data_IF_418068602197
#
_entry.id   IF_418068602197
#
_cell.length_a   1.000
_cell.length_b   1.000
_cell.length_c   1.000
_cell.angle_alpha   90.00
_cell.angle_beta   90.00
_cell.angle_gamma   90.00
#
_symmetry.space_group_name_H-M   'P 1'
#
loop_
_entity.id
_entity.type
_entity.pdbx_description
1 polymer ?
#
# COMPACT_ATOMS: atom_id res chain seq x y z
N UNK A 1 -36.20 13.25 -2.31
CA UNK A 1 -36.21 12.11 -1.36
C UNK A 1 -35.78 11.23 -1.52
N UNK A 2 -34.72 10.57 -0.88
CA UNK A 2 -34.04 9.63 -0.70
C UNK A 2 -35.31 8.24 -0.03
N UNK A 3 -35.38 7.07 -1.10
CA UNK A 3 -36.49 6.10 -0.61
C UNK A 3 -36.30 5.91 0.83
N UNK A 4 -37.40 5.14 0.97
CA UNK A 4 -37.52 5.33 3.04
C UNK A 4 -37.04 3.71 2.79
N UNK A 5 -35.31 3.65 3.19
CA UNK A 5 -34.64 2.19 3.45
C UNK A 5 -35.28 1.92 5.44
N UNK A 6 -35.11 -0.06 4.53
CA UNK A 6 -35.51 -0.48 5.93
C UNK A 6 -34.24 -0.12 7.08
N UNK A 7 -34.70 0.35 8.56
CA UNK A 7 -33.42 0.47 8.96
C UNK A 7 -33.19 -1.10 9.77
N UNK A 8 -32.20 -1.54 9.81
CA UNK A 8 -31.90 -2.77 10.82
C UNK A 8 -31.61 -2.23 11.99
N UNK A 9 -31.57 -3.49 12.83
CA UNK A 9 -30.66 -3.37 14.39
C UNK A 9 -29.79 -3.36 14.47
N UNK A 10 -28.42 -3.51 15.21
CA UNK A 10 -27.29 -4.28 15.03
C UNK A 10 -27.59 -5.92 15.74
N UNK A 11 -28.64 -6.32 16.29
CA UNK A 11 -29.03 -8.11 16.50
C UNK A 11 -29.77 -8.86 15.44
N UNK A 12 -30.70 -7.51 14.67
CA UNK A 12 -31.00 -7.76 13.21
C UNK A 12 -30.01 -8.38 12.17
N UNK A 13 -28.67 -7.48 12.09
CA UNK A 13 -27.54 -7.67 11.53
C UNK A 13 -26.75 -8.66 11.90
N UNK A 14 -26.59 -9.21 12.90
CA UNK A 14 -25.66 -10.43 13.65
C UNK A 14 -26.44 -11.36 13.08
N UNK A 15 -27.06 -11.69 12.86
CA UNK A 15 -27.89 -13.19 12.50
C UNK A 15 -27.81 -13.24 11.19
N UNK A 16 -28.16 -11.85 10.06
CA UNK A 16 -27.63 -11.91 8.86
C UNK A 16 -26.15 -12.14 8.79
N UNK A 17 -25.34 -12.29 9.38
CA UNK A 17 -23.79 -11.77 9.07
C UNK A 17 -23.31 -13.22 9.61
N UNK A 18 -24.38 -13.48 10.87
CA UNK A 18 -23.64 -14.95 11.07
C UNK A 18 -24.41 -16.23 10.40
N UNK A 19 -25.11 -15.95 9.53
CA UNK A 19 -25.87 -16.80 8.43
C UNK A 19 -24.43 -16.91 7.54
N UNK A 20 -24.45 -15.36 7.02
CA UNK A 20 -23.30 -15.04 6.21
C UNK A 20 -22.00 -16.39 6.32
N UNK A 21 -21.20 -15.76 7.36
CA UNK A 21 -20.02 -16.52 7.88
C UNK A 21 -20.40 -17.85 8.40
N UNK A 22 -21.29 -19.02 8.45
CA UNK A 22 -21.59 -19.83 8.23
C UNK A 22 -21.31 -20.34 6.76
N UNK A 23 -21.77 -19.79 5.48
CA UNK A 23 -21.75 -20.12 4.82
C UNK A 23 -20.02 -19.80 4.01
N UNK A 24 -19.69 -19.25 4.52
CA UNK A 24 -18.27 -18.67 4.36
C UNK A 24 -17.32 -20.04 4.62
N UNK A 25 -17.36 -20.61 5.98
CA UNK A 25 -16.90 -21.56 6.73
C UNK A 25 -17.62 -22.82 6.01
N UNK A 26 -17.75 -23.13 4.86
CA UNK A 26 -19.11 -24.72 4.60
C UNK A 26 -19.80 -25.45 5.74
N UNK A 27 -20.18 -24.07 6.66
CA UNK A 27 -21.58 -24.91 7.90
C UNK A 27 -22.83 -25.12 7.19
N UNK A 28 -23.61 -25.85 7.81
CA UNK A 28 -24.87 -25.97 7.44
C UNK A 28 -25.52 -24.62 7.46
N UNK A 29 -26.87 -24.51 7.04
CA UNK A 29 -27.70 -23.52 7.48
C UNK A 29 -27.32 -22.03 7.03
N UNK A 30 -25.64 -21.92 6.42
CA UNK A 30 -25.49 -20.83 5.67
C UNK A 30 -26.01 -20.07 4.40
N UNK A 31 -25.37 -18.74 4.77
CA UNK A 31 -26.58 -18.08 3.43
C UNK A 31 -26.17 -16.72 3.12
N UNK A 32 -25.86 -16.61 1.78
CA UNK A 32 -25.00 -15.45 1.17
C UNK A 32 -25.33 -14.31 1.60
N UNK A 33 -25.40 -13.11 2.94
CA UNK A 33 -25.62 -11.52 2.98
C UNK A 33 -26.13 -11.01 1.77
N UNK A 34 -27.46 -10.80 1.78
CA UNK A 34 -27.93 -9.85 0.56
C UNK A 34 -29.14 -8.36 1.25
N UNK A 35 -28.42 -7.34 1.55
CA UNK A 35 -28.85 -6.61 2.21
C UNK A 35 -29.03 -5.64 0.70
N UNK A 36 -30.29 -5.28 0.27
CA UNK A 36 -30.04 -4.23 -0.75
C UNK A 36 -30.79 -2.98 -0.30
N UNK A 37 -30.46 -1.88 -0.43
CA UNK A 37 -31.41 -0.39 0.01
C UNK A 37 -31.48 -0.76 1.82
N UNK A 38 -30.56 -1.22 2.37
CA UNK A 38 -31.09 -1.16 4.09
C UNK A 38 -30.60 -0.11 4.38
N UNK A 39 -30.64 0.59 5.53
CA UNK A 39 -29.76 1.52 6.46
C UNK A 39 -29.56 0.58 7.75
N UNK A 40 -27.85 0.79 7.47
CA UNK A 40 -26.53 0.30 8.54
C UNK A 40 -26.16 1.33 9.00
N UNK A 41 -26.70 2.44 9.21
CA UNK A 41 -26.07 3.58 9.65
C UNK A 41 -24.85 3.28 10.95
N UNK A 42 -24.11 3.52 11.18
CA UNK A 42 -23.34 3.10 12.50
C UNK A 42 -23.26 1.88 13.00
N UNK A 43 -23.71 0.98 12.25
CA UNK A 43 -23.50 -0.25 12.72
C UNK A 43 -22.19 -0.67 13.00
N UNK A 44 -22.03 -1.96 13.76
CA UNK A 44 -20.48 -2.84 13.19
C UNK A 44 -20.49 -3.84 12.95
N UNK A 45 -19.74 -4.01 11.89
CA UNK A 45 -18.97 -5.01 11.11
C UNK A 45 -17.80 -5.31 11.26
N UNK A 46 -16.87 -4.78 12.25
CA UNK A 46 -15.73 -4.57 12.40
C UNK A 46 -15.14 -6.29 12.75
N UNK A 47 -14.20 -6.93 11.96
CA UNK A 47 -13.61 -7.94 11.90
C UNK A 47 -14.61 -8.91 11.13
N UNK A 48 -15.54 -8.82 10.53
CA UNK A 48 -16.57 -9.92 10.44
C UNK A 48 -16.25 -10.41 8.98
N UNK A 49 -16.60 -11.59 8.68
CA UNK A 49 -16.45 -11.97 6.91
C UNK A 49 -17.42 -11.81 6.58
N UNK A 50 -17.30 -10.89 5.71
CA UNK A 50 -18.32 -10.31 4.49
C UNK A 50 -17.62 -10.34 3.06
N UNK A 51 -17.49 -11.63 2.61
CA UNK A 51 -16.26 -11.68 1.50
C UNK A 51 -17.75 -11.92 0.71
N UNK A 52 -17.71 -11.42 -0.81
CA UNK A 52 -18.71 -11.49 -1.77
C UNK A 52 -20.72 -10.67 -1.23
N UNK A 53 -20.53 -10.32 -0.12
CA UNK A 53 -22.21 -9.62 0.67
C UNK A 53 -22.19 -8.59 -0.07
N UNK A 54 -23.80 -8.84 -0.55
CA UNK A 54 -24.34 -7.53 -1.26
C UNK A 54 -24.78 -6.50 -0.56
N UNK A 55 -24.66 -5.32 -0.03
CA UNK A 55 -24.69 -4.22 0.25
C UNK A 55 -25.35 -3.10 -0.67
N UNK A 56 -25.50 -3.15 -2.01
CA UNK A 56 -26.10 -2.77 -2.93
C UNK A 56 -27.25 -1.52 -2.74
N UNK A 57 -26.67 -0.06 -2.90
CA UNK A 57 -28.09 0.85 -2.55
C UNK A 57 -27.84 0.89 -0.96
N UNK A 58 -27.35 0.41 -0.24
CA UNK A 58 -27.11 0.47 1.42
C UNK A 58 -26.81 2.02 1.77
N UNK A 59 -27.34 2.16 3.04
CA UNK A 59 -26.68 3.41 3.70
C UNK A 59 -25.96 2.63 4.88
N UNK A 60 -24.57 3.02 4.87
CA UNK A 60 -23.61 2.65 5.69
C UNK A 60 -23.04 4.11 6.55
N UNK A 61 -23.40 5.02 6.50
CA UNK A 61 -22.81 6.11 7.12
C UNK A 61 -22.72 5.87 8.23
N UNK A 62 -21.14 6.18 8.70
CA UNK A 62 -20.47 6.16 9.86
C UNK A 62 -20.39 5.11 10.27
N UNK A 63 -20.46 3.65 9.22
CA UNK A 63 -20.62 2.03 10.12
C UNK A 63 -19.41 2.06 10.05
N UNK A 64 -18.83 0.72 11.37
CA UNK A 64 -17.59 0.58 11.61
C UNK A 64 -17.58 -0.76 10.79
N UNK A 65 -16.59 -0.64 10.13
CA UNK A 65 -15.71 -1.99 9.18
C UNK A 65 -14.63 -2.08 9.10
N UNK A 66 -13.71 -1.78 10.51
CA UNK A 66 -12.13 -1.89 10.54
C UNK A 66 -12.02 -3.45 10.65
N UNK A 67 -10.96 -3.98 10.01
CA UNK A 67 -10.34 -5.00 10.02
C UNK A 67 -11.61 -6.52 9.21
N UNK A 68 -12.54 -5.96 8.35
CA UNK A 68 -13.71 -6.36 7.35
C UNK A 68 -12.94 -7.10 6.42
N UNK A 69 -13.09 -8.48 6.25
CA UNK A 69 -12.87 -9.09 5.27
C UNK A 69 -14.13 -9.14 4.32
N UNK A 70 -13.93 -8.22 3.16
CA UNK A 70 -14.96 -7.98 2.29
C UNK A 70 -14.87 -8.15 0.67
N UNK A 71 -13.38 -9.08 0.49
CA UNK A 71 -13.18 -9.02 -0.96
C UNK A 71 -14.44 -9.72 -1.68
N UNK A 72 -14.19 -9.07 -2.86
CA UNK A 72 -15.53 -9.05 -3.78
C UNK A 72 -16.80 -8.69 -3.25
N UNK A 73 -16.84 -8.33 -1.98
CA UNK A 73 -18.45 -7.56 -2.02
C UNK A 73 -18.82 -6.04 -2.90
N UNK A 74 -20.02 -6.19 -3.08
CA UNK A 74 -20.97 -5.45 -3.85
C UNK A 74 -21.11 -4.37 -2.93
N UNK A 75 -20.23 -3.31 -3.16
CA UNK A 75 -21.19 -1.50 -2.33
C UNK A 75 -21.62 -1.00 -3.46
N UNK A 76 -21.94 -1.28 -4.37
CA UNK A 76 -22.69 -0.42 -5.47
C UNK A 76 -23.48 0.31 -5.04
N UNK A 77 -23.24 1.95 -5.57
CA UNK A 77 -23.89 2.94 -5.44
C UNK A 77 -24.72 3.07 -3.98
N UNK A 78 -23.16 2.73 -2.65
CA UNK A 78 -23.60 2.39 -1.26
C UNK A 78 -23.30 3.82 -0.80
N UNK A 79 -24.12 4.01 0.08
CA UNK A 79 -23.77 5.52 1.26
C UNK A 79 -23.19 4.70 2.28
N UNK A 80 -21.29 5.73 1.87
CA UNK A 80 -20.19 5.04 2.83
C UNK A 80 -19.87 5.96 3.58
N UNK A 81 -20.43 6.95 3.48
CA UNK A 81 -19.82 8.63 3.97
C UNK A 81 -19.61 8.18 5.45
N UNK A 82 -18.29 8.68 5.77
CA UNK A 82 -17.71 9.03 7.50
C UNK A 82 -17.86 7.36 7.95
N UNK A 83 -17.32 6.36 7.12
CA UNK A 83 -17.49 4.97 7.37
C UNK A 83 -15.87 4.84 7.84
N UNK A 84 -15.93 3.83 8.41
CA UNK A 84 -14.31 3.17 9.07
C UNK A 84 -13.92 1.84 8.39
N UNK A 85 -13.25 1.90 7.58
CA UNK A 85 -12.73 0.54 6.78
C UNK A 85 -11.04 0.28 7.28
N UNK A 86 -10.76 0.91 8.37
CA UNK A 86 -9.18 0.91 9.04
C UNK A 86 -8.79 -0.84 8.55
N UNK A 87 -7.82 -1.10 8.05
CA UNK A 87 -7.66 -2.62 7.47
C UNK A 87 -8.10 -3.34 7.23
N UNK A 88 -9.26 -3.53 6.27
CA UNK A 88 -10.03 -3.91 5.83
C UNK A 88 -9.69 -4.67 4.77
N UNK A 89 -9.95 -5.90 4.27
CA UNK A 89 -9.75 -6.56 2.80
C UNK A 89 -11.01 -6.07 2.16
N UNK A 90 -10.30 -5.48 0.77
CA UNK A 90 -11.79 -5.02 -0.13
C UNK A 90 -11.02 -5.43 -1.52
N UNK A 91 -10.11 -6.15 -1.50
CA UNK A 91 -9.93 -6.75 -2.74
C UNK A 91 -11.15 -7.60 -4.07
N UNK A 92 -10.88 -6.36 -5.15
CA UNK A 92 -12.11 -6.78 -6.15
C UNK A 92 -13.10 -6.37 -5.85
N UNK A 93 -13.68 -5.59 -4.57
CA UNK A 93 -15.34 -4.80 -3.92
C UNK A 93 -15.49 -4.21 -5.43
N UNK A 94 -17.07 -4.29 -5.70
CA UNK A 94 -17.66 -3.00 -6.37
C UNK A 94 -17.74 -2.32 -5.76
N UNK A 95 -16.98 -0.94 -5.98
CA UNK A 95 -17.91 0.19 -5.80
C UNK A 95 -17.87 1.20 -6.49
N UNK A 96 -18.75 1.06 -7.28
CA UNK A 96 -19.27 1.92 -8.49
C UNK A 96 -20.66 2.57 -8.31
N UNK A 97 -19.79 4.03 -8.01
CA UNK A 97 -21.10 5.20 -7.85
C UNK A 97 -21.84 4.97 -6.32
N UNK A 98 -20.75 4.36 -5.27
CA UNK A 98 -20.76 4.69 -4.17
C UNK A 98 -19.98 6.23 -3.41
N UNK A 99 -20.44 6.39 -2.44
CA UNK A 99 -20.18 7.55 -1.79
C UNK A 99 -19.58 7.37 -0.70
N UNK A 100 -17.77 7.87 -0.42
CA UNK A 100 -16.59 7.37 0.93
C UNK A 100 -16.59 8.91 0.92
N UNK A 101 -17.86 9.91 1.01
CA UNK A 101 -16.78 11.15 1.96
C UNK A 101 -16.41 11.25 2.86
N UNK A 102 -15.26 11.43 3.33
CA UNK A 102 -14.57 11.13 4.59
C UNK A 102 -14.73 9.91 5.07
N UNK A 103 -14.59 9.45 4.55
CA UNK A 103 -14.29 7.78 4.84
C UNK A 103 -13.13 7.49 5.17
N UNK A 104 -12.78 6.40 6.25
CA UNK A 104 -11.48 6.50 6.72
C UNK A 104 -10.93 4.69 6.08
N UNK A 105 -10.20 4.68 4.68
CA UNK A 105 -9.91 3.65 4.72
C UNK A 105 -7.85 3.32 4.63
N UNK A 106 -7.53 3.81 6.30
CA UNK A 106 -6.54 3.77 6.30
C UNK A 106 -5.83 1.81 6.13
N UNK A 107 -4.84 1.95 5.70
CA UNK A 107 -4.22 0.55 5.47
C UNK A 107 -5.04 -0.66 4.59
N UNK A 108 -6.18 0.15 4.17
CA UNK A 108 -6.90 -1.08 3.89
C UNK A 108 -6.51 -1.60 2.25
N UNK A 109 -6.89 -2.92 1.96
CA UNK A 109 -6.24 -3.54 0.69
C UNK A 109 -7.47 -3.53 -0.45
N UNK A 110 -7.75 -2.48 -1.33
CA UNK A 110 -8.29 -2.49 -2.05
C UNK A 110 -7.65 -2.40 -3.45
N UNK A 111 -7.19 -3.71 -3.64
CA UNK A 111 -6.34 -4.01 -5.28
C UNK A 111 -7.37 -4.46 -5.91
N UNK A 112 -7.26 -3.78 -7.08
CA UNK A 112 -8.34 -4.37 -7.94
C UNK A 112 -9.82 -3.93 -7.95
N UNK A 113 -9.85 -2.93 -6.92
CA UNK A 113 -11.65 -2.37 -6.66
C UNK A 113 -12.10 -1.45 -7.88
N UNK A 114 -13.04 -1.52 -7.83
CA UNK A 114 -13.91 -0.75 -9.13
C UNK A 114 -14.57 0.49 -8.24
N UNK A 115 -14.21 1.80 -9.16
CA UNK A 115 -14.95 3.02 -8.01
C UNK A 115 -15.43 3.82 -9.46
N UNK A 116 -15.69 3.28 -10.68
CA UNK A 116 -16.41 4.18 -11.31
C UNK A 116 -17.87 4.36 -11.66
N UNK A 117 -17.83 5.17 -11.83
CA UNK A 117 -19.84 5.09 -12.24
C UNK A 117 -20.54 4.23 -12.14
N UNK A 118 -21.26 4.36 -11.22
CA UNK A 118 -22.69 3.13 -11.29
C UNK A 118 -23.90 3.71 -11.92
N UNK A 119 -25.26 3.32 -12.47
CA UNK A 119 -26.07 3.52 -12.68
C UNK A 119 -27.17 2.76 -11.58
N UNK A 120 -27.76 3.35 -11.03
CA UNK A 120 -28.66 2.25 -9.67
C UNK A 120 -30.01 2.76 -10.30
N UNK A 121 -31.12 2.08 -10.09
CA UNK A 121 -32.65 1.82 -10.80
C UNK A 121 -33.05 2.26 -9.26
N UNK A 122 -33.57 3.57 -8.86
CA UNK A 122 -34.20 3.87 -7.88
C UNK A 122 -36.03 3.56 -7.86
N UNK A 123 -36.60 3.05 -6.86
CA UNK A 123 -38.53 3.24 -7.11
C UNK A 123 -38.41 4.45 -6.93
N UNK A 124 -39.65 4.40 -7.46
CA UNK A 124 -40.59 5.76 -7.69
C UNK A 124 -41.24 6.37 -6.21
N UNK A 125 -40.83 7.13 -5.66
CA UNK A 125 -41.41 7.75 -4.16
C UNK A 125 -43.04 7.43 -4.33
N UNK A 126 -43.70 7.73 -5.11
CA UNK A 126 -45.46 7.54 -5.01
C UNK A 126 -46.28 6.62 -6.06
N UNK A 127 -44.97 5.97 -7.07
CA UNK A 127 -45.80 4.90 -7.85
C UNK A 127 -45.02 3.64 -7.67
N UNK A 128 -44.00 3.42 -6.60
CA UNK A 128 -43.67 2.13 -6.43
C UNK A 128 -42.94 1.45 -7.32
N UNK A 129 -42.60 0.31 -7.54
CA UNK A 129 -41.88 -0.29 -8.82
C UNK A 129 -42.57 -0.50 -10.19
N UNK A 130 -43.16 0.01 -10.05
CA UNK A 130 -44.16 0.85 -11.62
C UNK A 130 -43.36 2.08 -12.69
N UNK A 131 -42.81 2.50 -11.62
CA UNK A 131 -41.91 3.61 -12.19
C UNK A 131 -40.33 3.78 -11.43
N UNK A 132 -39.30 3.47 -12.30
CA UNK A 132 -38.46 3.62 -11.93
C UNK A 132 -37.07 4.72 -12.52
N UNK A 133 -36.82 5.33 -11.60
CA UNK A 133 -36.03 6.02 -12.13
C UNK A 133 -34.27 5.72 -12.14
N UNK A 134 -33.30 5.99 -13.22
CA UNK A 134 -32.17 5.48 -13.45
C UNK A 134 -31.26 6.75 -12.77
N UNK A 135 -30.64 6.54 -11.72
CA UNK A 135 -29.55 7.79 -11.42
C UNK A 135 -28.21 7.02 -11.74
N UNK A 136 -27.23 7.81 -12.39
CA UNK A 136 -26.15 7.57 -12.99
C UNK A 136 -25.32 8.86 -11.38
N UNK A 137 -24.85 7.65 -10.76
CA UNK A 137 -23.89 8.05 -9.63
C UNK A 137 -22.06 7.82 -10.21
N UNK A 138 -21.86 9.30 -9.62
CA UNK A 138 -20.05 9.21 -9.78
C UNK A 138 -19.89 8.47 -8.42
N UNK A 139 -18.73 7.95 -8.65
CA UNK A 139 -17.99 7.54 -7.39
C UNK A 139 -17.44 8.50 -7.07
N UNK A 140 -17.47 9.00 -5.44
CA UNK A 140 -17.12 10.07 -4.65
C UNK A 140 -16.25 9.53 -3.51
N UNK A 141 -15.15 10.30 -2.78
CA UNK A 141 -14.22 9.90 -1.87
C UNK A 141 -13.29 11.14 -1.88
N UNK A 142 -14.05 12.31 -1.79
CA UNK A 142 -13.71 13.55 -1.29
C UNK A 142 -13.40 13.62 0.27
N UNK A 143 -12.23 14.14 0.47
CA UNK A 143 -11.82 13.84 1.69
C UNK A 143 -11.87 12.95 2.46
N UNK A 144 -11.60 11.73 1.57
CA UNK A 144 -11.27 10.25 2.52
C UNK A 144 -9.85 9.84 2.66
N UNK A 145 -9.55 9.13 3.65
CA UNK A 145 -8.29 9.00 4.11
C UNK A 145 -8.30 7.23 3.20
N UNK A 146 -6.70 7.19 2.62
CA UNK A 146 -6.39 6.08 2.09
C UNK A 146 -5.35 6.02 2.44
N UNK A 147 -4.62 6.43 3.56
CA UNK A 147 -3.34 6.47 3.80
C UNK A 147 -2.61 5.08 4.05
N UNK A 148 -1.94 5.08 3.51
CA UNK A 148 -1.31 3.81 3.32
C UNK A 148 -2.31 2.29 2.87
N UNK A 149 -2.98 2.69 2.14
CA UNK A 149 -4.19 1.95 2.05
C UNK A 149 -3.63 0.98 0.32
N UNK A 150 -3.98 0.22 -0.33
CA UNK A 150 -3.22 -0.72 -1.33
C UNK A 150 -4.22 -0.26 -2.52
N UNK A 151 -4.34 0.11 -3.44
CA UNK A 151 -5.04 0.53 -4.55
C UNK A 151 -4.72 -0.25 -6.10
N UNK A 152 -3.55 -1.27 -5.60
CA UNK A 152 -3.24 -1.37 -7.46
C UNK A 152 -4.01 -2.28 -7.69
N UNK A 153 -4.04 -1.38 -9.39
CA UNK A 153 -5.01 -2.24 -10.58
C UNK A 153 -6.34 -1.58 -9.96
N UNK A 154 -6.58 -0.54 -9.23
CA UNK A 154 -7.69 -0.14 -8.87
C UNK A 154 -8.55 0.47 -10.06
N UNK A 155 -9.56 0.66 -10.73
CA UNK A 155 -10.71 1.52 -11.34
C UNK A 155 -11.03 2.45 -10.77
N UNK A 156 -10.37 3.64 -10.79
CA UNK A 156 -10.50 4.99 -10.80
C UNK A 156 -11.21 6.53 -11.25
N UNK A 157 -10.98 5.21 -12.37
CA UNK A 157 -11.73 6.67 -13.90
C UNK A 157 -12.68 7.48 -13.13
N UNK A 158 -12.33 8.42 -13.21
CA UNK A 158 -13.21 9.45 -13.37
C UNK A 158 -14.19 9.50 -11.74
N UNK A 159 -13.20 9.06 -10.19
CA UNK A 159 -13.72 9.57 -9.34
C UNK A 159 -13.27 10.69 -9.13
N UNK A 160 -14.51 11.24 -8.41
CA UNK A 160 -14.65 12.54 -7.46
C UNK A 160 -13.42 12.35 -5.99
N UNK A 161 -12.31 12.85 -6.06
CA UNK A 161 -11.84 12.56 -4.91
C UNK A 161 -10.49 13.84 -4.57
N UNK A 162 -11.78 14.93 -4.55
CA UNK A 162 -11.06 16.05 -3.88
C UNK A 162 -10.57 15.84 -2.48
N UNK A 163 -9.49 16.69 -2.28
CA UNK A 163 -8.26 16.92 -1.08
C UNK A 163 -8.62 15.11 -0.29
N UNK A 164 -8.46 14.16 -1.21
CA UNK A 164 -8.40 12.65 -0.21
C UNK A 164 -6.84 12.63 0.04
N UNK A 165 -6.67 11.53 1.08
CA UNK A 165 -5.02 11.37 1.78
C UNK A 165 -4.70 10.44 1.23
N UNK A 166 -4.09 10.37 0.00
CA UNK A 166 -3.20 9.13 -0.56
C UNK A 166 -1.79 9.09 0.34
N UNK A 167 -1.63 9.56 1.03
CA UNK A 167 -0.02 9.81 1.65
C UNK A 167 0.15 7.93 1.89
N UNK A 168 1.26 7.95 1.01
CA UNK A 168 2.17 6.67 1.04
C UNK A 168 1.36 5.44 0.41
N UNK A 169 0.12 5.58 -0.16
CA UNK A 169 -0.55 4.57 -0.87
C UNK A 169 -0.06 4.00 -2.07
N UNK A 170 -0.54 2.89 -2.05
CA UNK A 170 0.28 1.91 -3.13
C UNK A 170 -0.94 2.12 -4.30
N UNK A 171 -1.02 2.56 -5.76
CA UNK A 171 -1.83 3.12 -6.96
C UNK A 171 -1.02 2.30 -8.44
N UNK A 172 -0.16 1.26 -8.28
CA UNK A 172 0.48 0.56 -9.32
C UNK A 172 -0.67 0.11 -10.19
N UNK A 173 0.06 0.64 -11.19
CA UNK A 173 -1.00 0.28 -12.40
C UNK A 173 -2.66 0.81 -12.37
N UNK A 174 -2.94 1.53 -11.58
CA UNK A 174 -4.19 1.93 -11.23
C UNK A 174 -4.81 2.83 -12.30
N UNK A 175 -6.06 2.60 -12.44
CA UNK A 175 -6.79 3.67 -13.69
C UNK A 175 -7.50 4.44 -12.86
N UNK A 176 -6.51 6.14 -13.07
CA UNK A 176 -7.06 7.34 -12.62
C UNK A 176 -7.59 8.79 -13.88
N UNK A 177 -7.78 7.81 -14.86
CA UNK A 177 -8.35 8.78 -15.91
C UNK A 177 -9.25 9.67 -15.87
N UNK A 178 -9.30 10.68 -15.74
CA UNK A 178 -10.33 11.61 -15.40
C UNK A 178 -10.79 12.03 -14.01
N UNK A 179 -10.38 11.32 -13.05
CA UNK A 179 -10.12 11.26 -11.80
C UNK A 179 -9.82 12.91 -11.38
N UNK A 180 -10.87 13.56 -10.64
CA UNK A 180 -10.74 14.45 -9.85
C UNK A 180 -9.98 14.65 -8.68
N UNK A 181 -8.82 14.88 -8.94
CA UNK A 181 -7.49 14.75 -7.48
C UNK A 181 -7.08 16.03 -6.74
N UNK A 182 -7.74 17.01 -7.23
CA UNK A 182 -7.68 18.83 -7.40
C UNK A 182 -7.46 18.69 -5.63
N UNK A 183 -6.28 19.12 -5.00
CA UNK A 183 -5.76 19.56 -3.38
C UNK A 183 -5.48 18.05 -2.82
N UNK A 184 -5.79 16.88 -3.63
CA UNK A 184 -5.41 15.56 -2.89
C UNK A 184 -4.17 15.92 -2.45
N UNK A 185 -3.74 15.05 -1.60
CA UNK A 185 -2.28 14.63 -0.79
C UNK A 185 -2.07 13.53 -0.91
N UNK A 186 -0.83 12.87 -2.11
CA UNK A 186 -0.10 12.03 -2.58
C UNK A 186 1.64 11.89 -2.17
N UNK A 187 1.66 12.59 -0.67
CA UNK A 187 2.57 12.41 -0.61
C UNK A 187 3.26 10.83 -0.15
N UNK A 188 4.25 10.85 -0.63
CA UNK A 188 5.00 9.08 -0.92
C UNK A 188 4.67 8.36 -1.89
N UNK A 189 3.04 8.44 -2.41
CA UNK A 189 2.59 7.87 -2.90
C UNK A 189 2.79 6.99 -4.49
N UNK A 190 3.20 5.74 -4.24
CA UNK A 190 3.68 4.79 -5.35
C UNK A 190 2.65 4.59 -6.32
N UNK A 191 3.02 4.96 -7.86
CA UNK A 191 1.83 5.18 -8.61
C UNK A 191 2.52 4.91 -10.16
N UNK A 192 3.30 3.45 -10.08
CA UNK A 192 3.89 3.15 -11.13
C UNK A 192 3.15 2.38 -12.06
N UNK A 193 2.81 3.05 -13.20
CA UNK A 193 2.80 2.41 -14.43
C UNK A 193 0.93 3.01 -13.56
N UNK A 194 0.45 3.87 -13.47
CA UNK A 194 -0.66 4.68 -13.21
C UNK A 194 -0.98 5.22 -14.67
N UNK A 195 -2.71 4.62 -14.72
CA UNK A 195 -2.82 6.23 -15.97
C UNK A 195 -3.50 7.10 -15.17
N UNK A 196 -3.35 8.48 -15.43
CA UNK A 196 -3.70 9.66 -14.92
C UNK A 196 -4.25 10.44 -16.21
N UNK A 197 -4.19 10.37 -17.55
CA UNK A 197 -4.95 10.98 -18.80
C UNK A 197 -6.00 12.01 -18.09
N UNK A 198 -5.83 13.22 -18.24
CA UNK A 198 -6.88 14.13 -18.41
C UNK A 198 -7.42 14.29 -16.93
N UNK A 199 -6.75 13.45 -15.78
CA UNK A 199 -6.97 13.62 -14.51
C UNK A 199 -6.57 15.14 -13.86
N UNK A 200 -7.66 15.29 -12.83
CA UNK A 200 -7.16 16.78 -12.20
C UNK A 200 -6.37 17.06 -11.07
N UNK A 201 -4.91 17.07 -10.92
CA UNK A 201 -3.84 17.07 -9.91
C UNK A 201 -3.73 18.84 -9.96
N UNK A 202 -4.92 19.75 -9.64
CA UNK A 202 -4.59 21.23 -9.56
C UNK A 202 -3.88 21.12 -8.00
N UNK A 203 -3.20 21.90 -7.95
CA UNK A 203 -2.78 22.03 -6.02
C UNK A 203 -2.71 20.53 -5.43
N UNK A 204 -2.47 19.41 -6.05
CA UNK A 204 -2.34 18.49 -5.61
C UNK A 204 -0.64 18.06 -4.65
N UNK A 205 -0.72 17.67 -3.74
CA UNK A 205 0.79 17.76 -3.32
C UNK A 205 1.03 16.10 -3.35
N UNK A 206 2.55 15.89 -4.33
CA UNK A 206 2.89 14.63 -4.73
C UNK A 206 4.31 14.60 -4.16
N UNK A 207 4.76 15.01 -2.86
CA UNK A 207 6.17 15.59 -2.41
C UNK A 207 6.28 13.39 -2.09
N UNK A 208 8.30 13.51 -3.13
CA UNK A 208 8.25 11.87 -2.93
C UNK A 208 7.75 10.99 -3.39
N UNK A 209 6.58 11.33 -4.31
CA UNK A 209 5.47 10.39 -5.31
C UNK A 209 6.29 9.54 -5.61
N UNK A 210 6.27 7.92 -6.11
CA UNK A 210 7.37 7.43 -7.19
C UNK A 210 5.95 7.16 -8.41
N UNK A 211 6.22 8.40 -9.71
CA UNK A 211 5.82 8.30 -11.23
C UNK A 211 6.69 7.47 -11.86
N UNK A 212 7.14 6.23 -11.71
CA UNK A 212 7.52 5.62 -13.01
C UNK A 212 6.75 4.92 -13.86
N UNK A 213 6.84 5.19 -14.90
CA UNK A 213 5.96 4.87 -15.90
C UNK A 213 4.40 5.69 -16.41
N UNK A 214 4.56 6.83 -15.29
CA UNK A 214 3.28 7.78 -15.36
C UNK A 214 3.64 9.40 -16.27
N UNK A 215 2.90 9.06 -17.18
CA UNK A 215 2.89 10.64 -18.08
C UNK A 215 1.93 11.30 -17.79
N UNK A 216 2.38 12.49 -17.09
CA UNK A 216 1.44 14.02 -16.94
C UNK A 216 1.27 14.58 -17.73
N UNK A 217 1.64 14.21 -18.72
CA UNK A 217 1.41 15.49 -20.49
C UNK A 217 -0.29 15.55 -20.51
N UNK A 218 -0.98 14.96 -20.08
CA UNK A 218 -2.64 15.08 -20.39
C UNK A 218 -3.12 15.77 -19.02
N UNK A 219 -2.40 15.36 -17.92
CA UNK A 219 -2.87 15.64 -16.27
C UNK A 219 -2.89 17.19 -16.30
N UNK A 220 -4.04 18.04 -15.60
CA UNK A 220 -3.58 19.06 -15.10
C UNK A 220 -2.84 19.01 -13.80
N UNK A 221 -1.67 19.32 -13.32
CA UNK A 221 -1.02 19.74 -12.50
C UNK A 221 -0.63 21.30 -12.10
N UNK A 222 -1.67 22.26 -12.71
CA UNK A 222 -1.44 23.33 -12.28
C UNK A 222 -1.47 23.55 -10.59
N UNK A 223 -0.14 24.14 -10.46
CA UNK A 223 0.15 24.55 -8.67
C UNK A 223 0.55 23.02 -8.24
N UNK A 224 0.50 21.80 -8.15
CA UNK A 224 1.12 20.77 -7.92
C UNK A 224 2.29 20.82 -7.25
N UNK A 225 2.68 20.30 -5.87
CA UNK A 225 3.75 20.20 -5.54
C UNK A 225 4.43 18.98 -5.90
N UNK A 226 5.43 19.00 -7.08
CA UNK A 226 6.15 17.57 -7.52
C UNK A 226 7.26 17.45 -7.26
N UNK A 227 7.72 18.54 -5.52
CA UNK A 227 9.10 17.89 -4.75
C UNK A 227 9.27 16.71 -4.74
N UNK A 228 10.83 16.19 -5.33
CA UNK A 228 11.33 14.90 -5.29
C UNK A 228 10.67 13.60 -5.27
N UNK A 229 9.80 13.73 -6.80
CA UNK A 229 9.47 13.00 -7.24
C UNK A 229 10.42 12.22 -7.99
N UNK A 230 9.57 10.70 -7.81
CA UNK A 230 10.95 9.85 -8.14
C UNK A 230 9.92 9.47 -9.82
N UNK A 231 10.57 10.20 -10.66
CA UNK A 231 10.03 9.78 -12.55
C UNK A 231 10.92 8.44 -12.95
N UNK A 232 10.68 8.13 -14.05
CA UNK A 232 11.55 6.70 -14.57
C UNK A 232 12.65 7.29 -14.80
N UNK A 233 13.80 6.13 -14.63
CA UNK A 233 15.01 6.16 -15.32
C UNK A 233 15.52 6.81 -16.34
N UNK A 234 16.41 8.08 -16.37
CA UNK A 234 16.63 8.88 -17.37
C UNK A 234 17.39 7.95 -18.46
N UNK A 235 17.84 9.03 -19.19
CA UNK A 235 18.54 8.22 -20.71
C UNK A 235 20.14 7.75 -19.71
N UNK A 236 20.59 8.81 -19.22
CA UNK A 236 22.14 8.26 -18.44
C UNK A 236 22.15 6.90 -17.79
N UNK A 237 21.22 6.41 -16.51
CA UNK A 237 20.69 5.63 -16.10
C UNK A 237 20.75 4.60 -16.60
N UNK A 238 19.73 4.49 -17.70
CA UNK A 238 20.07 3.53 -18.99
C UNK A 238 20.96 3.30 -19.51
N UNK A 239 21.55 3.86 -20.05
CA UNK A 239 23.14 3.92 -20.84
C UNK A 239 24.23 3.14 -19.90
N UNK A 240 23.74 3.51 -18.60
CA UNK A 240 24.71 2.58 -17.63
C UNK A 240 24.51 1.48 -17.16
N UNK A 241 23.30 0.85 -17.37
CA UNK A 241 22.88 -0.57 -16.78
C UNK A 241 23.84 -1.33 -17.33
N UNK A 242 24.35 -1.84 -18.19
CA UNK A 242 25.31 -2.94 -18.80
C UNK A 242 26.47 -2.75 -17.75
N UNK A 243 27.16 -2.05 -17.70
CA UNK A 243 28.42 -1.32 -16.78
C UNK A 243 27.93 -1.56 -15.54
N UNK A 244 27.19 -1.36 -15.16
CA UNK A 244 26.68 -1.84 -13.49
C UNK A 244 26.17 -3.25 -13.28
N UNK A 245 25.52 -3.87 -14.77
CA UNK A 245 25.05 -5.50 -13.97
C UNK A 245 26.72 -6.01 -14.29
N UNK A 246 27.70 -5.48 -15.03
CA UNK A 246 28.63 -6.41 -14.97
C UNK A 246 29.32 -6.55 -14.11
N UNK A 247 29.55 -4.99 -13.00
CA UNK A 247 30.33 -4.75 -11.98
C UNK A 247 29.56 -5.45 -10.61
N UNK A 248 28.02 -5.58 -10.97
CA UNK A 248 26.97 -6.51 -10.38
C UNK A 248 27.48 -8.24 -10.05
N UNK A 249 28.06 -8.39 -11.35
CA UNK A 249 28.31 -10.00 -11.63
C UNK A 249 29.80 -10.32 -10.85
N UNK A 250 30.64 -9.09 -11.28
CA UNK A 250 32.14 -9.09 -11.15
C UNK A 250 32.02 -9.52 -9.28
N UNK A 251 31.50 -8.58 -8.50
CA UNK A 251 31.42 -8.69 -7.03
C UNK A 251 30.86 -10.08 -6.83
N UNK A 252 30.22 -10.68 -7.48
CA UNK A 252 29.04 -11.63 -6.87
C UNK A 252 30.24 -13.14 -7.12
N UNK A 253 30.89 -12.97 -8.26
CA UNK A 253 32.31 -13.75 -8.60
C UNK A 253 33.78 -13.28 -7.52
N UNK A 254 33.51 -11.89 -7.45
CA UNK A 254 34.46 -11.97 -5.96
C UNK A 254 34.10 -12.48 -4.73
N UNK A 255 32.65 -12.88 -3.96
CA UNK A 255 32.25 -13.67 -3.45
C UNK A 255 32.33 -14.90 -3.58
N UNK A 256 32.49 -15.35 -4.34
CA UNK A 256 32.06 -17.01 -4.94
C UNK A 256 33.51 -17.33 -4.76
N UNK A 257 34.55 -16.53 -5.29
CA UNK A 257 35.72 -17.18 -5.47
C UNK A 257 36.56 -17.11 -3.88
N UNK A 258 36.03 -16.67 -2.98
CA UNK A 258 36.58 -15.52 -1.75
C UNK A 258 37.51 -14.79 -1.73
N UNK A 259 37.34 -13.71 -2.80
CA UNK A 259 38.30 -12.71 -3.27
C UNK A 259 39.52 -12.88 -3.99
N UNK A 260 39.26 -13.89 -4.82
CA UNK A 260 40.14 -14.33 -5.76
C UNK A 260 40.37 -13.72 -7.17
N UNK A 261 38.61 -13.75 -7.58
CA UNK A 261 38.37 -12.88 -8.65
C UNK A 261 37.21 -11.96 -8.16
N UNK A 262 37.21 -10.66 -9.47
CA UNK A 262 36.36 -9.66 -9.16
C UNK A 262 36.63 -8.95 -8.13
N UNK A 263 35.94 -7.74 -7.87
CA UNK A 263 36.11 -6.48 -6.58
C UNK A 263 35.02 -6.40 -5.93
N UNK A 264 34.88 -5.96 -4.83
CA UNK A 264 33.81 -5.41 -4.53
C UNK A 264 32.67 -4.22 -5.04
N UNK A 265 31.58 -4.48 -5.38
CA UNK A 265 30.51 -3.46 -6.27
C UNK A 265 30.95 -2.20 -5.18
N UNK A 266 30.72 -1.06 -6.00
CA UNK A 266 30.72 0.46 -5.44
C UNK A 266 29.59 0.61 -6.66
N UNK A 267 28.52 1.17 -5.94
CA UNK A 267 27.15 1.80 -6.73
C UNK A 267 26.92 3.21 -6.12
N UNK A 268 27.43 3.81 -5.00
CA UNK A 268 27.06 5.34 -4.55
C UNK A 268 26.27 5.95 -5.03
N UNK A 269 25.55 6.48 -4.92
CA UNK A 269 24.45 7.36 -5.74
C UNK A 269 24.12 7.08 -7.21
N UNK A 270 24.46 5.78 -7.88
CA UNK A 270 23.53 5.50 -9.07
C UNK A 270 21.82 4.76 -8.64
N UNK A 271 21.31 5.19 -9.77
CA UNK A 271 19.92 4.48 -10.43
C UNK A 271 20.31 3.20 -10.75
N UNK A 272 19.73 2.32 -9.92
CA UNK A 272 19.84 0.90 -10.13
C UNK A 272 18.71 0.24 -10.61
N UNK A 273 17.63 1.10 -10.72
CA UNK A 273 16.71 1.06 -11.45
C UNK A 273 16.44 0.09 -12.65
N UNK A 274 17.91 0.43 -13.92
CA UNK A 274 17.08 0.03 -14.67
C UNK A 274 17.81 -1.84 -15.24
N UNK A 275 18.37 -2.21 -13.60
CA UNK A 275 19.01 -3.49 -13.73
C UNK A 275 17.78 -4.54 -13.71
N UNK A 276 16.92 -3.87 -13.61
CA UNK A 276 15.50 -4.98 -13.21
C UNK A 276 15.44 -5.42 -11.93
N UNK A 277 15.72 -6.76 -12.02
CA UNK A 277 15.65 -8.43 -11.51
C UNK A 277 17.39 -9.28 -11.75
N UNK A 278 17.94 -8.20 -11.97
CA UNK A 278 19.72 -8.45 -12.35
C UNK A 278 20.30 -8.75 -10.78
N UNK A 279 20.06 -8.21 -10.20
CA UNK A 279 20.42 -8.04 -8.68
C UNK A 279 19.95 -9.41 -7.36
N UNK A 280 18.59 -9.71 -8.04
CA UNK A 280 18.15 -11.09 -7.18
C UNK A 280 18.91 -11.92 -7.51
N UNK A 281 19.29 -12.98 -5.79
CA UNK A 281 19.83 -13.83 -5.35
C UNK A 281 21.30 -13.65 -5.73
N UNK A 282 21.74 -12.35 -5.80
CA UNK A 282 23.53 -12.45 -6.04
C UNK A 282 23.54 -11.82 -4.92
N UNK A 283 24.89 -12.57 -5.00
CA UNK A 283 25.68 -12.68 -3.42
C UNK A 283 26.65 -11.30 -3.19
N UNK A 284 26.08 -10.19 -2.66
CA UNK A 284 26.91 -8.45 -3.19
C UNK A 284 27.67 -8.02 -1.59
N UNK A 285 28.27 -9.01 -0.54
CA UNK A 285 28.33 -8.63 0.61
C UNK A 285 29.63 -7.61 0.65
N UNK A 286 29.30 -7.04 1.72
CA UNK A 286 29.79 -5.27 2.01
C UNK A 286 29.71 -4.06 0.32
N UNK A 287 28.97 -4.87 -0.68
CA UNK A 287 28.17 -3.50 -1.25
C UNK A 287 28.69 -2.06 -1.04
N UNK A 288 28.92 -1.02 -1.36
CA UNK A 288 28.74 0.01 -1.40
C UNK A 288 27.52 0.69 -1.97
N UNK A 289 26.53 1.49 -1.76
CA UNK A 289 25.28 1.56 -2.69
C UNK A 289 24.86 2.96 -1.88
N UNK A 290 25.60 3.45 -1.32
CA UNK A 290 24.64 4.88 -0.47
C UNK A 290 24.00 5.90 -1.22
N UNK A 291 23.07 6.37 -0.68
CA UNK A 291 22.67 7.58 -1.54
C UNK A 291 21.87 6.37 -3.29
N UNK A 292 22.09 5.36 -3.19
CA UNK A 292 21.28 4.79 -4.50
C UNK A 292 20.00 4.39 -4.55
N UNK A 293 19.76 4.45 -5.60
CA UNK A 293 18.46 4.14 -6.22
C UNK A 293 17.94 3.15 -6.53
N UNK A 294 16.89 1.95 -5.13
CA UNK A 294 16.46 0.65 -6.01
C UNK A 294 15.24 0.72 -5.74
N UNK A 295 14.40 2.02 -6.05
CA UNK A 295 13.00 2.10 -5.80
C UNK A 295 11.91 0.53 -6.69
N UNK A 296 11.52 -0.07 -6.07
CA UNK A 296 10.61 -0.94 -6.84
C UNK A 296 11.34 -2.14 -7.38
N UNK A 297 12.72 -2.22 -6.97
CA UNK A 297 13.21 -3.69 -7.24
C UNK A 297 13.03 -4.58 -6.69
N UNK A 298 12.89 -6.33 -7.46
CA UNK A 298 13.71 -7.12 -6.61
C UNK A 298 14.96 -7.53 -6.20
N UNK A 299 14.82 -7.96 -4.90
CA UNK A 299 15.88 -7.92 -3.85
C UNK A 299 16.27 -8.97 -3.29
N UNK A 300 14.73 -9.95 -3.90
CA UNK A 300 14.85 -11.11 -2.90
C UNK A 300 16.00 -12.01 -2.57
N UNK A 301 16.12 -12.80 -1.72
CA UNK A 301 16.67 -13.35 -1.32
C UNK A 301 18.53 -12.92 -1.92
N UNK A 302 18.38 -11.45 -1.92
CA UNK A 302 19.82 -10.83 -2.06
C UNK A 302 20.64 -10.91 -0.75
N UNK A 303 21.75 -11.28 -1.10
CA UNK A 303 23.33 -11.34 0.13
C UNK A 303 24.00 -9.78 0.05
N UNK A 304 23.51 -9.32 0.85
CA UNK A 304 23.74 -8.06 1.14
C UNK A 304 24.38 -7.70 2.53
N UNK A 305 25.05 -8.72 3.12
CA UNK A 305 25.83 -8.71 4.55
C UNK A 305 26.74 -7.44 4.59
N UNK A 306 26.69 -6.70 5.51
CA UNK A 306 27.71 -5.39 5.89
C UNK A 306 27.46 -4.33 4.35
N UNK A 307 26.49 -4.68 3.93
CA UNK A 307 26.21 -3.26 2.49
C UNK A 307 26.26 -1.87 3.46
N UNK A 308 26.80 -1.08 2.74
CA UNK A 308 26.17 0.27 2.84
C UNK A 308 25.51 1.23 1.79
N UNK A 309 24.65 1.01 2.71
CA UNK A 309 23.12 1.59 1.83
C UNK A 309 22.36 2.71 2.81
N UNK A 310 23.95 3.55 3.30
CA UNK A 310 23.07 4.91 3.75
C UNK A 310 22.33 6.12 3.01
N UNK A 311 21.34 6.30 3.72
CA UNK A 311 20.44 7.51 2.53
C UNK A 311 19.83 6.20 1.22
N UNK A 312 19.68 5.32 0.70
CA UNK A 312 19.94 4.84 -0.22
C UNK A 312 17.73 4.68 -0.16
N UNK A 313 17.68 4.42 -1.29
CA UNK A 313 16.02 4.57 -1.97
C UNK A 313 15.56 3.35 -1.94
N UNK A 314 14.67 2.40 -1.10
CA UNK A 314 14.61 1.23 -1.36
C UNK A 314 13.33 1.25 -1.27
N UNK A 315 12.42 2.15 -1.79
CA UNK A 315 10.57 2.13 -1.34
C UNK A 315 10.48 1.16 -2.09
N UNK A 316 9.42 0.28 -1.61
CA UNK A 316 8.90 -0.55 -3.00
C UNK A 316 9.45 -1.90 -2.92
N UNK A 317 11.27 -2.04 -2.31
CA UNK A 317 11.68 -3.20 -2.61
C UNK A 317 10.80 -4.39 -2.36
N UNK A 318 11.16 -5.01 -3.08
CA UNK A 318 10.62 -6.62 -2.60
C UNK A 318 12.13 -7.24 -2.01
N UNK A 319 12.86 -7.82 -0.49
CA UNK A 319 13.80 -7.82 0.07
C UNK A 319 13.15 -9.24 0.83
N UNK A 320 12.13 -9.81 0.29
CA UNK A 320 12.20 -11.21 1.20
C UNK A 320 12.86 -12.43 1.26
N UNK A 321 12.97 -12.28 2.41
CA UNK A 321 14.34 -13.42 2.78
C UNK A 321 15.92 -12.98 2.53
N UNK A 322 16.28 -11.91 1.97
CA UNK A 322 17.63 -11.29 1.77
C UNK A 322 18.13 -11.86 3.26
N UNK A 323 19.36 -11.01 3.17
CA UNK A 323 20.56 -11.19 4.06
C UNK A 323 21.21 -9.62 4.25
N UNK A 324 20.42 -9.05 5.15
CA UNK A 324 20.71 -8.21 5.55
C UNK A 324 21.56 -7.85 6.74
N UNK A 325 22.49 -9.13 7.28
CA UNK A 325 23.07 -8.96 8.60
C UNK A 325 24.28 -7.89 8.74
N UNK A 326 24.22 -6.79 9.55
CA UNK A 326 25.45 -6.05 9.86
C UNK A 326 25.21 -4.50 8.78
N UNK A 327 23.66 -4.87 7.60
CA UNK A 327 24.25 -3.46 6.92
C UNK A 327 23.74 -2.27 7.33
N UNK A 328 24.25 -1.46 6.70
CA UNK A 328 23.91 -0.16 7.38
C UNK A 328 23.02 0.62 5.95
N UNK A 329 21.84 1.07 6.93
CA UNK A 329 20.69 1.60 6.16
C UNK A 329 20.41 2.92 6.91
N UNK A 330 21.38 3.89 7.54
CA UNK A 330 20.97 5.17 8.17
C UNK A 330 20.35 6.03 7.69
N UNK A 331 19.08 6.50 7.75
CA UNK A 331 18.42 7.46 6.98
C UNK A 331 17.97 6.63 5.33
N UNK A 332 17.73 5.41 5.33
CA UNK A 332 17.12 5.13 3.87
C UNK A 332 15.50 4.70 4.28
N UNK A 333 15.25 5.13 2.68
CA UNK A 333 13.77 5.22 2.46
C UNK A 333 13.57 3.62 1.93
N UNK A 334 12.61 2.80 2.62
CA UNK A 334 12.10 1.51 3.22
C UNK A 334 10.42 1.28 2.93
N UNK A 335 9.65 2.59 2.69
CA UNK A 335 8.42 2.57 2.27
C UNK A 335 8.23 1.61 1.90
N UNK A 336 7.09 0.90 2.35
CA UNK A 336 6.39 0.01 1.55
C UNK A 336 7.12 -1.09 0.99
N UNK A 337 8.69 -1.12 1.91
CA UNK A 337 9.17 -2.63 1.22
C UNK A 337 9.10 -3.29 1.90
N UNK A 338 8.99 -4.97 1.27
CA UNK A 338 9.02 -6.57 1.72
C UNK A 338 9.56 -6.89 2.56
N UNK A 339 10.32 -7.02 3.66
CA UNK A 339 11.33 -7.59 4.19
C UNK A 339 10.53 -8.61 5.39
N UNK A 340 9.71 -9.38 4.41
CA UNK A 340 9.35 -10.66 5.04
C UNK A 340 10.37 -11.79 5.43
N UNK A 341 10.51 -12.19 6.37
CA UNK A 341 12.11 -13.08 6.68
C UNK A 341 13.27 -13.00 6.56
N UNK A 342 13.75 -11.73 6.09
CA UNK A 342 14.90 -10.74 5.91
C UNK A 342 15.29 -11.41 7.47
N UNK A 343 16.93 -11.46 6.81
CA UNK A 343 17.86 -11.19 8.43
C UNK A 343 18.37 -10.19 8.48
N UNK A 344 18.32 -9.12 9.57
CA UNK A 344 18.54 -7.78 9.64
C UNK A 344 19.57 -7.97 11.28
N UNK A 345 20.02 -9.26 11.75
CA UNK A 345 21.11 -9.89 12.97
C UNK A 345 22.26 -9.14 12.77
N UNK A 346 22.76 -8.86 13.48
CA UNK A 346 24.50 -9.20 14.01
C UNK A 346 25.14 -10.02 12.76
N UNK A 347 25.85 -9.04 11.58
CA UNK A 347 27.04 -9.93 11.45
C UNK A 347 28.20 -10.45 12.51
N UNK A 348 28.81 -11.30 12.00
CA UNK A 348 29.65 -11.77 13.17
C UNK A 348 31.03 -11.46 11.92
N UNK A 349 31.73 -10.69 12.58
CA UNK A 349 33.69 -10.60 11.91
C UNK A 349 34.39 -10.86 12.47
N UNK A 350 34.52 -11.24 13.59
CA UNK A 350 35.25 -12.56 14.04
C UNK A 350 34.29 -12.99 15.52
N UNK A 351 35.12 -13.93 16.70
CA UNK A 351 34.99 -14.47 17.78
C UNK A 351 34.39 -13.20 18.46
N UNK A 352 34.65 -12.43 18.90
CA UNK A 352 34.53 -11.77 19.87
C UNK A 352 33.99 -9.71 18.90
N UNK A 353 33.57 -10.23 17.53
CA UNK A 353 32.58 -8.83 17.20
C UNK A 353 31.82 -9.14 16.29
N UNK A 354 30.80 -8.28 16.52
CA UNK A 354 29.78 -8.65 16.10
C UNK A 354 29.60 -7.05 15.23
N UNK A 355 28.82 -7.23 14.47
CA UNK A 355 28.58 -5.83 13.50
C UNK A 355 27.12 -5.46 13.40
N UNK A 356 26.28 -4.71 14.36
CA UNK A 356 24.52 -4.95 14.33
C UNK A 356 24.27 -3.92 12.73
N UNK A 357 22.86 -4.82 12.26
CA UNK A 357 22.42 -3.79 11.22
C UNK A 357 22.40 -2.33 11.47
N UNK A 358 22.33 -1.54 10.75
CA UNK A 358 21.66 -0.29 11.52
C UNK A 358 20.81 0.54 10.70
N UNK A 359 19.60 0.83 11.34
CA UNK A 359 18.49 1.45 10.64
C UNK A 359 17.80 2.96 11.45
N UNK A 360 19.34 3.51 11.91
CA UNK A 360 19.18 4.76 12.72
C UNK A 360 17.85 5.64 11.74
N UNK A 361 17.17 6.77 11.95
CA UNK A 361 16.59 7.69 11.44
C UNK A 361 16.26 6.99 9.60
N UNK A 362 16.23 5.86 9.42
CA UNK A 362 15.34 4.85 8.69
C UNK A 362 13.94 5.49 8.09
N UNK A 363 13.21 4.99 7.15
CA UNK A 363 11.80 5.49 6.99
C UNK A 363 11.33 3.84 6.30
N UNK A 364 10.59 3.53 7.47
CA UNK A 364 10.20 1.91 7.13
C UNK A 364 8.59 2.19 7.14
N UNK A 365 7.59 3.29 6.78
CA UNK A 365 6.17 3.50 7.24
C UNK A 365 5.59 2.86 5.97
N UNK A 366 4.75 1.64 6.58
CA UNK A 366 3.91 0.59 5.99
C UNK A 366 4.57 -0.22 5.29
N UNK A 367 6.16 -0.75 5.83
CA UNK A 367 6.98 -1.71 5.31
C UNK A 367 6.52 -3.21 5.98
N UNK A 368 6.71 -4.12 5.29
CA UNK A 368 6.64 -5.61 5.98
C UNK A 368 7.86 -6.45 6.77
N UNK A 369 7.93 -6.14 7.71
CA UNK A 369 8.91 -7.04 8.78
C UNK A 369 8.49 -8.36 9.33
N UNK A 370 6.95 -9.01 8.90
CA UNK A 370 6.29 -10.06 9.46
C UNK A 370 7.96 -12.02 9.35
N UNK A 371 8.05 -11.99 10.05
CA UNK A 371 9.38 -12.86 10.76
C UNK A 371 10.34 -12.69 10.02
N UNK A 372 10.77 -11.40 9.99
CA UNK A 372 11.78 -10.69 10.05
C UNK A 372 12.71 -10.56 11.62
N UNK A 373 14.31 -11.25 11.12
CA UNK A 373 14.42 -11.51 12.13
C UNK A 373 15.84 -9.98 12.64
N UNK A 374 15.37 -9.47 13.73
CA UNK A 374 16.27 -7.78 14.33
C UNK A 374 16.45 -8.21 15.25
N UNK A 375 17.63 -9.13 15.77
CA UNK A 375 18.48 -8.96 16.75
C UNK A 375 19.90 -8.32 16.70
N UNK A 376 19.75 -7.26 18.17
CA UNK A 376 21.13 -6.48 18.10
C UNK A 376 20.53 -5.32 16.70
N UNK A 377 19.56 -5.45 15.94
CA UNK A 377 19.84 -4.42 14.90
C UNK A 377 19.58 -3.30 15.73
N UNK A 378 19.85 -2.17 15.30
CA UNK A 378 19.59 -0.59 15.67
C UNK A 378 18.78 0.46 14.96
N UNK A 379 17.73 0.59 15.82
CA UNK A 379 15.97 1.03 15.31
C UNK A 379 15.94 2.42 15.82
N UNK A 380 17.20 3.55 16.18
CA UNK A 380 16.97 4.31 16.89
C UNK A 380 16.41 5.74 15.81
N UNK A 381 15.43 6.13 16.48
CA UNK A 381 14.36 7.50 15.31
C UNK A 381 14.18 6.88 14.22
N UNK A 382 14.03 5.39 13.91
CA UNK A 382 13.99 4.61 12.63
C UNK A 382 11.75 5.06 12.86
N UNK A 383 11.13 5.63 11.53
CA UNK A 383 10.08 5.63 11.21
C UNK A 383 9.06 4.38 10.81
N UNK A 384 8.38 3.17 11.73
CA UNK A 384 7.77 2.72 11.62
C UNK A 384 5.96 2.87 11.46
N UNK A 385 5.75 3.89 11.18
CA UNK A 385 4.43 4.14 10.85
C UNK A 385 3.56 3.03 10.27
N UNK A 386 2.75 2.31 11.03
CA UNK A 386 2.13 1.37 9.90
C UNK A 386 2.76 0.32 9.35
N UNK A 387 4.22 0.04 9.58
CA UNK A 387 4.79 -1.23 9.58
C UNK A 387 4.28 -2.06 9.70
N UNK A 388 4.42 -3.52 9.16
CA UNK A 388 3.83 -5.05 9.94
C UNK A 388 5.11 -5.87 10.95
N UNK A 389 5.38 -5.21 12.10
CA UNK A 389 6.05 -5.65 12.79
C UNK A 389 5.33 -6.78 14.03
N UNK A 390 6.41 -8.07 13.76
CA UNK A 390 5.71 -8.95 15.19
C UNK A 390 6.38 -8.32 16.53
N UNK A 391 5.58 -7.97 17.10
CA UNK A 391 6.03 -7.14 18.81
C UNK A 391 7.30 -8.29 19.37
N UNK A 392 7.22 -9.92 19.08
CA UNK A 392 8.08 -10.00 19.99
C UNK A 392 9.48 -10.09 18.95
N UNK A 393 9.64 -10.19 17.92
CA UNK A 393 10.85 -10.11 17.33
C UNK A 393 11.60 -8.91 17.38
N UNK A 394 11.14 -7.97 18.73
CA UNK A 394 11.66 -6.62 18.91
C UNK A 394 11.88 -6.77 20.35
N UNK A 395 13.06 -6.30 20.90
CA UNK A 395 13.88 -6.65 22.29
C UNK A 395 13.29 -4.87 23.39
N UNK A 396 12.97 -5.00 24.26
CA UNK A 396 12.36 -4.26 24.92
C UNK A 396 13.18 -2.39 24.98
N UNK A 397 14.57 -2.44 23.87
CA UNK A 397 15.11 -1.61 23.70
C UNK A 397 14.93 -1.10 22.58
N UNK A 398 15.00 -1.56 21.89
CA UNK A 398 14.15 -1.25 20.16
C UNK A 398 12.46 -1.14 20.16
N UNK A 399 11.72 -1.19 21.36
CA UNK A 399 10.47 -0.91 21.58
C UNK A 399 10.18 0.23 22.18
N UNK A 400 11.35 0.75 22.65
CA UNK A 400 11.82 1.99 23.16
C UNK A 400 12.01 3.34 22.50
N UNK A 401 12.89 2.54 21.54
CA UNK A 401 13.72 3.45 20.48
C UNK A 401 12.90 3.95 19.47
N UNK A 402 11.53 3.05 18.93
CA UNK A 402 10.44 3.49 17.53
C UNK A 402 9.35 3.77 18.49
N UNK A 403 8.55 4.74 18.11
CA UNK A 403 6.93 4.73 18.12
C UNK A 403 6.06 4.09 17.89
N UNK A 404 6.21 3.24 18.23
CA UNK A 404 5.08 2.23 18.10
C UNK A 404 3.78 2.49 18.27
N UNK A 405 2.62 2.46 17.12
CA UNK A 405 1.58 3.06 17.41
C UNK A 405 0.69 2.07 18.07
N UNK A 406 -0.17 2.88 18.82
CA UNK A 406 -0.86 2.38 20.03
C UNK A 406 -1.87 0.79 19.42
N UNK A 407 -1.85 1.08 18.00
CA UNK A 407 -2.62 -0.10 17.85
C UNK A 407 -1.96 -1.43 17.44
N UNK A 408 -0.50 -1.16 17.43
CA UNK A 408 -0.04 -2.75 17.66
C UNK A 408 0.59 -3.26 18.97
N UNK A 409 0.03 -2.40 19.77
CA UNK A 409 0.69 -3.29 21.30
C UNK A 409 -0.91 -3.56 22.20
N UNK A 410 -1.71 -3.96 21.23
CA UNK A 410 -2.94 -5.10 21.69
C UNK A 410 -2.58 -6.39 20.90
#
# INVERSE_FOLDING_TARGET
MNPVRQRLSQSELDVFVAAHERLANGRPGGRRLMLKFFDLNGLNLSGRNLAEADFSGCSLEGARLAGACMNGAVLFCADLRGADFTGAELVRADLRGACLRGANLTNADLTRADFREGVIAIPHATRGLTAVRHETRQGSADGATFTGATLDGGQLDGIDAKKADFTDCSLGGANLNRANLKDAILTGAMMENASVDRCNLEGACMTGAILTGVTLELADTKGADLTGVLRSPGDEALARAEVLAEKALDANAWTESGGVFGEPAVFDGEDLRPLGDRLKDLKLPGLSARHACFAGMDLKGANLQGAGLEGADLRGCDLRGADLRGVRLNGALLNRADLRGANLGALAISKDRLMPAKLIEAILRFARLEGAILDAARLDGADVSGARIDPESLTAEQRKAIPIPDDMAA
#
